data_IF_255785941755
#
_entry.id   IF_255785941755
#
_cell.length_a   1.000
_cell.length_b   1.000
_cell.length_c   1.000
_cell.angle_alpha   90.00
_cell.angle_beta   90.00
_cell.angle_gamma   90.00
#
_symmetry.space_group_name_H-M   'P 1'
#
loop_
_entity.id
_entity.type
_entity.pdbx_description
1 polymer ?
#
# COMPACT_ATOMS: atom_id res chain seq x y z
N UNK A 1 -29.10 20.02 24.79
CA UNK A 1 -29.06 18.26 24.07
C UNK A 1 -28.92 18.10 22.59
N UNK A 2 -28.58 16.74 22.32
CA UNK A 2 -28.00 16.36 20.46
C UNK A 2 -29.43 15.89 20.12
N UNK A 3 -30.07 16.39 19.03
CA UNK A 3 -31.34 15.60 18.86
C UNK A 3 -31.28 14.30 18.46
N UNK A 4 -31.72 13.13 18.81
CA UNK A 4 -31.67 11.84 18.78
C UNK A 4 -31.73 11.37 17.29
N UNK A 5 -31.91 12.53 15.89
CA UNK A 5 -32.42 11.84 14.28
C UNK A 5 -31.15 12.31 13.67
N UNK A 6 -29.69 12.94 15.06
CA UNK A 6 -28.15 13.44 14.32
C UNK A 6 -27.81 12.40 13.35
N UNK A 7 -27.57 10.93 13.82
CA UNK A 7 -26.88 9.78 13.21
C UNK A 7 -27.50 9.07 12.52
N UNK A 8 -29.36 9.31 11.91
CA UNK A 8 -29.79 8.83 10.81
C UNK A 8 -29.91 9.92 9.91
N UNK A 9 -29.67 11.39 9.95
CA UNK A 9 -29.80 12.36 9.17
C UNK A 9 -28.63 12.46 8.84
N UNK A 10 -27.37 11.98 9.29
CA UNK A 10 -25.81 11.73 8.66
C UNK A 10 -25.31 10.70 7.99
N UNK A 11 -26.25 9.76 7.97
CA UNK A 11 -26.28 8.66 7.43
C UNK A 11 -27.10 8.74 6.09
N UNK A 12 -28.20 9.37 6.24
CA UNK A 12 -28.96 9.62 4.63
C UNK A 12 -28.26 10.73 4.15
N UNK A 13 -27.82 11.74 4.33
CA UNK A 13 -26.95 12.66 3.57
C UNK A 13 -25.65 12.03 3.38
N UNK A 14 -24.81 11.36 3.86
CA UNK A 14 -23.50 10.42 3.41
C UNK A 14 -23.41 9.31 2.69
N UNK A 15 -24.67 8.54 2.33
CA UNK A 15 -25.13 7.85 1.37
C UNK A 15 -25.69 8.88 -0.01
N UNK A 16 -26.49 9.49 0.15
CA UNK A 16 -26.87 9.99 -0.55
C UNK A 16 -25.20 11.03 -1.47
N UNK A 17 -24.66 11.33 -0.94
CA UNK A 17 -23.01 11.47 -1.74
C UNK A 17 -22.53 10.41 -2.07
N UNK A 18 -22.88 8.83 -2.01
CA UNK A 18 -22.25 8.02 -2.51
C UNK A 18 -21.03 7.47 -1.16
N UNK A 19 -21.25 7.74 -0.61
CA UNK A 19 -20.46 7.10 0.99
C UNK A 19 -21.31 5.38 1.27
N UNK A 20 -21.28 4.57 0.19
CA UNK A 20 -21.96 3.32 0.61
C UNK A 20 -21.58 2.66 1.71
N UNK A 21 -20.51 2.80 2.56
CA UNK A 21 -19.88 2.14 3.06
C UNK A 21 -20.35 2.62 4.92
N UNK A 22 -20.81 3.48 5.01
CA UNK A 22 -22.00 4.02 6.01
C UNK A 22 -23.00 3.76 6.64
N UNK A 23 -23.27 3.21 7.86
CA UNK A 23 -24.13 2.43 8.41
C UNK A 23 -24.66 3.02 9.58
N UNK A 24 -25.59 3.14 9.45
CA UNK A 24 -26.73 3.43 10.97
C UNK A 24 -27.13 2.20 12.05
N UNK A 25 -26.89 1.77 13.05
CA UNK A 25 -27.01 0.57 13.60
C UNK A 25 -28.14 1.03 14.50
N UNK A 26 -29.00 0.20 14.76
CA UNK A 26 -30.38 0.52 16.30
C UNK A 26 -29.60 -0.76 17.24
N UNK A 27 -28.82 -0.15 17.89
CA UNK A 27 -28.28 -1.18 19.26
C UNK A 27 -29.63 -1.40 20.05
N UNK A 28 -30.69 0.09 20.86
CA UNK A 28 -31.52 -0.46 21.56
C UNK A 28 -32.83 0.89 20.82
N UNK A 29 -33.53 0.42 20.76
CA UNK A 29 -34.88 1.04 20.25
C UNK A 29 -35.69 1.36 21.24
N UNK A 30 -35.77 1.02 22.39
CA UNK A 30 -36.15 1.41 23.50
C UNK A 30 -35.73 2.23 24.27
N UNK A 31 -34.66 2.24 24.61
CA UNK A 31 -33.31 3.16 25.23
C UNK A 31 -33.58 4.57 25.19
N UNK A 32 -33.57 5.28 26.11
CA UNK A 32 -33.55 7.04 26.18
C UNK A 32 -32.00 7.18 25.92
N UNK A 33 -31.97 8.82 25.60
CA UNK A 33 -30.43 8.93 25.50
C UNK A 33 -29.57 8.54 26.42
N UNK A 34 -29.55 8.27 27.49
CA UNK A 34 -28.76 8.09 28.52
C UNK A 34 -28.46 6.48 28.53
N UNK A 35 -29.66 5.78 28.22
CA UNK A 35 -29.48 4.43 28.48
C UNK A 35 -28.57 4.12 26.80
N UNK A 36 -28.88 4.78 26.15
CA UNK A 36 -27.82 4.38 24.59
C UNK A 36 -26.21 4.46 24.62
N UNK A 37 -25.88 4.72 26.14
CA UNK A 37 -24.19 5.10 26.14
C UNK A 37 -23.68 4.18 26.22
N UNK A 38 -23.91 3.31 27.21
CA UNK A 38 -23.38 1.93 26.97
C UNK A 38 -23.58 0.68 25.64
N UNK A 39 -24.07 0.67 25.05
CA UNK A 39 -24.52 -0.81 24.15
C UNK A 39 -24.17 0.67 22.84
N UNK A 40 -24.18 2.00 22.61
CA UNK A 40 -23.30 2.12 21.39
C UNK A 40 -21.60 2.26 21.55
N UNK A 41 -21.31 2.61 23.13
CA UNK A 41 -19.67 2.41 23.06
C UNK A 41 -19.43 0.85 23.14
N UNK A 42 -20.11 0.12 23.45
CA UNK A 42 -19.71 -1.27 23.53
C UNK A 42 -19.53 -1.73 22.54
N UNK A 43 -21.07 -1.39 21.25
CA UNK A 43 -20.78 -1.61 20.08
C UNK A 43 -19.63 -1.04 19.35
N UNK A 44 -19.50 0.05 18.99
CA UNK A 44 -18.23 0.46 18.64
C UNK A 44 -16.66 0.25 19.33
N UNK A 45 -16.63 -0.15 20.34
CA UNK A 45 -15.17 -0.99 20.84
C UNK A 45 -15.46 -2.53 19.94
N UNK A 46 -16.65 -3.21 19.72
CA UNK A 46 -16.34 -4.44 18.91
C UNK A 46 -16.23 -4.28 17.45
N UNK A 47 -16.99 -3.27 16.72
CA UNK A 47 -16.59 -3.08 15.60
C UNK A 47 -15.09 -2.43 15.08
N UNK A 48 -14.43 -1.56 15.99
CA UNK A 48 -13.04 -1.18 15.68
C UNK A 48 -11.92 -1.92 16.26
N UNK A 49 -12.58 -3.50 17.23
CA UNK A 49 -11.71 -4.53 17.86
C UNK A 49 -10.90 -5.11 16.66
N UNK A 50 -11.36 -5.71 15.30
CA UNK A 50 -10.69 -6.32 14.23
C UNK A 50 -9.11 -5.29 13.83
N UNK A 51 -9.48 -4.03 13.70
CA UNK A 51 -8.87 -3.12 13.03
C UNK A 51 -7.95 -2.89 14.36
N UNK A 52 -7.65 -3.28 15.00
CA UNK A 52 -6.39 -2.73 15.82
C UNK A 52 -5.16 -3.46 15.16
N UNK A 53 -5.24 -4.76 14.33
CA UNK A 53 -4.06 -5.32 13.84
C UNK A 53 -3.73 -4.67 12.52
N UNK A 54 -4.61 -4.01 11.96
CA UNK A 54 -4.34 -3.23 10.06
C UNK A 54 -4.06 -1.94 10.55
N UNK A 55 -2.45 -1.90 11.05
CA UNK A 55 -1.63 -1.20 10.49
C UNK A 55 -1.00 -0.38 8.93
N UNK A 56 -1.54 0.51 9.05
CA UNK A 56 -0.45 1.28 7.63
C UNK A 56 0.46 1.50 7.96
N UNK A 57 1.42 1.87 7.27
CA UNK A 57 2.71 2.88 7.28
C UNK A 57 2.08 4.78 6.98
N UNK A 58 2.59 5.17 7.92
CA UNK A 58 2.79 6.57 8.37
C UNK A 58 3.71 7.16 7.51
N UNK A 59 4.81 6.44 7.46
CA UNK A 59 6.11 7.54 6.77
C UNK A 59 6.06 7.54 5.75
N UNK A 60 6.12 8.82 4.96
CA UNK A 60 6.53 9.25 3.94
C UNK A 60 7.87 8.80 3.51
N UNK A 61 7.50 7.62 2.32
CA UNK A 61 8.32 7.09 1.41
C UNK A 61 9.02 8.03 0.39
N UNK A 62 10.34 8.16 1.31
CA UNK A 62 11.14 9.58 0.08
C UNK A 62 11.30 8.88 -0.96
N UNK A 63 11.35 9.49 -2.42
CA UNK A 63 11.85 8.83 -3.15
C UNK A 63 13.97 8.64 -3.25
N UNK A 64 14.05 8.05 -3.19
CA UNK A 64 15.61 7.26 -3.62
C UNK A 64 16.65 8.28 -4.26
N UNK A 65 17.52 8.78 -3.72
CA UNK A 65 18.74 9.02 -4.43
C UNK A 65 18.95 8.15 -5.88
N UNK A 66 19.12 8.60 -7.12
CA UNK A 66 18.77 8.40 -7.88
C UNK A 66 19.66 6.86 -8.67
N UNK A 67 18.45 5.97 -8.60
CA UNK A 67 19.33 4.49 -9.29
C UNK A 67 18.98 4.29 -10.66
N UNK A 68 20.50 3.89 -11.01
CA UNK A 68 20.15 3.96 -12.40
C UNK A 68 20.33 2.12 -13.21
N UNK A 69 19.58 2.42 -14.30
CA UNK A 69 19.73 0.88 -15.35
C UNK A 69 20.07 0.73 -16.36
N UNK A 70 20.84 0.35 -16.35
CA UNK A 70 21.60 0.37 -18.10
C UNK A 70 22.63 -1.22 -18.27
N UNK A 71 22.41 -1.18 -19.58
CA UNK A 71 21.96 -0.41 -20.71
C UNK A 71 20.42 -0.75 -20.29
N UNK A 72 19.57 -0.07 -21.35
CA UNK A 72 18.35 -0.19 -21.39
C UNK A 72 17.41 0.76 -22.65
N UNK A 73 17.30 -0.12 -23.58
CA UNK A 73 17.04 -1.67 -23.81
C UNK A 73 18.51 -2.34 -23.23
N UNK A 74 18.19 -3.84 -23.28
CA UNK A 74 19.30 -4.62 -23.26
C UNK A 74 19.16 -6.17 -23.12
N UNK A 75 19.71 -7.21 -23.76
CA UNK A 75 19.17 -8.35 -24.54
C UNK A 75 19.87 -9.62 -23.73
N UNK A 76 21.12 -9.02 -22.34
CA UNK A 76 21.26 -10.30 -21.82
C UNK A 76 21.69 -9.67 -20.41
N UNK A 77 22.17 -9.03 -20.47
CA UNK A 77 22.31 -8.00 -18.20
C UNK A 77 21.85 -6.82 -18.41
N UNK A 78 21.45 -6.52 -17.15
CA UNK A 78 21.39 -4.91 -16.83
C UNK A 78 22.52 -4.92 -15.73
N UNK A 79 22.84 -3.43 -15.22
CA UNK A 79 23.39 -3.27 -14.21
C UNK A 79 22.80 -2.35 -13.48
N UNK A 80 22.29 -2.46 -11.92
CA UNK A 80 21.81 -1.52 -11.44
C UNK A 80 22.71 -0.86 -10.37
N UNK A 81 22.91 0.64 -10.37
CA UNK A 81 24.15 1.27 -9.79
C UNK A 81 23.08 2.24 -8.67
N UNK A 82 23.61 2.29 -8.01
CA UNK A 82 23.35 3.48 -6.82
C UNK A 82 22.65 3.20 -5.65
N UNK A 83 22.25 2.19 -5.37
CA UNK A 83 22.66 0.89 -4.44
C UNK A 83 22.98 1.22 -2.90
N UNK A 84 22.67 0.72 -1.89
CA UNK A 84 23.21 0.56 -0.81
C UNK A 84 23.43 -0.99 -0.08
N UNK A 85 23.96 -1.33 0.23
CA UNK A 85 24.41 -3.09 1.00
C UNK A 85 23.07 -2.82 1.72
N UNK A 86 22.60 -4.24 1.77
CA UNK A 86 21.23 -4.41 2.21
C UNK A 86 19.84 -4.11 1.75
N UNK A 87 19.57 -3.11 0.26
CA UNK A 87 18.31 -2.76 -0.48
C UNK A 87 18.26 -3.97 -1.00
N UNK A 88 16.90 -4.35 -1.23
CA UNK A 88 16.17 -5.39 -1.68
C UNK A 88 16.10 -4.57 -2.99
N UNK A 89 16.20 -5.68 -4.18
CA UNK A 89 15.74 -5.69 -5.67
C UNK A 89 14.78 -6.26 -5.86
N UNK A 90 13.63 -5.87 -6.78
CA UNK A 90 13.02 -6.53 -7.18
C UNK A 90 12.16 -6.23 -8.72
N UNK A 91 12.19 -7.47 -9.29
CA UNK A 91 12.12 -7.01 -10.85
C UNK A 91 10.32 -7.88 -10.94
N UNK A 92 9.62 -6.71 -11.43
CA UNK A 92 8.25 -7.13 -11.53
C UNK A 92 8.46 -7.20 -13.47
N UNK A 93 7.09 -8.17 -13.33
CA UNK A 93 6.20 -8.45 -14.89
C UNK A 93 5.44 -7.19 -15.22
N UNK A 94 5.28 -7.14 -16.89
CA UNK A 94 4.44 -6.21 -16.61
C UNK A 94 3.27 -5.76 -16.24
N UNK A 95 2.60 -6.94 -16.09
CA UNK A 95 1.52 -7.08 -14.98
C UNK A 95 1.79 -6.64 -13.49
N UNK A 96 2.96 -6.59 -13.33
CA UNK A 96 3.16 -6.34 -11.50
C UNK A 96 3.64 -7.41 -11.04
N UNK A 97 3.66 -8.28 -11.20
CA UNK A 97 3.93 -10.02 -10.63
C UNK A 97 5.38 -10.01 -10.01
N UNK A 98 5.92 -10.37 -9.05
CA UNK A 98 7.35 -10.30 -8.56
C UNK A 98 7.86 -11.81 -9.55
N UNK A 99 8.39 -11.46 -10.23
CA UNK A 99 9.70 -12.55 -10.88
C UNK A 99 11.06 -12.62 -9.80
N UNK A 100 11.34 -12.04 -9.80
CA UNK A 100 12.42 -12.04 -8.77
C UNK A 100 12.98 -10.92 -7.71
N UNK A 101 14.00 -11.58 -7.00
CA UNK A 101 14.18 -10.69 -5.49
C UNK A 101 15.12 -11.09 -5.07
N UNK A 102 16.50 -10.14 -4.51
CA UNK A 102 17.42 -10.04 -4.25
C UNK A 102 18.18 -8.85 -3.03
N UNK A 103 18.48 -9.08 -2.61
CA UNK A 103 20.02 -8.06 -1.96
C UNK A 103 20.75 -7.71 -2.24
N UNK A 104 20.98 -6.12 -2.02
CA UNK A 104 22.11 -5.76 -2.85
C UNK A 104 23.66 -6.26 -1.24
N UNK A 105 24.77 -6.47 -2.23
CA UNK A 105 25.87 -6.71 -1.84
C UNK A 105 26.74 -5.40 -1.40
N UNK A 106 26.14 -4.61 -2.71
CA UNK A 106 26.91 -3.32 -2.32
C UNK A 106 26.27 -2.21 -2.89
N UNK A 107 27.33 -1.20 -4.09
CA UNK A 107 26.54 0.14 -4.81
C UNK A 107 26.07 -0.23 -6.42
N UNK A 108 26.66 -1.59 -6.56
CA UNK A 108 26.40 -2.11 -8.04
C UNK A 108 25.88 -3.98 -7.94
N UNK A 109 25.14 -4.00 -8.96
CA UNK A 109 24.77 -5.03 -9.06
C UNK A 109 24.72 -5.27 -10.88
N UNK A 110 24.91 -7.13 -10.56
CA UNK A 110 24.50 -7.61 -11.73
C UNK A 110 23.73 -8.34 -12.40
N UNK A 111 22.61 -8.10 -13.23
CA UNK A 111 21.34 -9.19 -13.24
C UNK A 111 20.60 -9.68 -14.74
N UNK A 112 21.44 -10.90 -15.09
CA UNK A 112 21.27 -11.75 -16.18
C UNK A 112 19.80 -11.67 -16.35
N UNK A 113 19.86 -11.69 -17.86
CA UNK A 113 18.29 -11.69 -18.19
C UNK A 113 18.10 -12.76 -18.80
N UNK A 114 18.57 -14.01 -18.66
CA UNK A 114 18.37 -15.14 -19.82
C UNK A 114 17.22 -15.82 -18.70
N UNK A 115 16.28 -16.31 -19.88
CA UNK A 115 14.91 -16.41 -19.34
C UNK A 115 13.98 -15.89 -19.16
N UNK A 116 14.11 -14.32 -19.52
CA UNK A 116 13.30 -13.39 -19.65
C UNK A 116 12.57 -13.41 -20.98
N UNK A 117 11.65 -13.32 -21.46
CA UNK A 117 10.72 -12.63 -22.84
C UNK A 117 11.24 -11.14 -23.17
N UNK A 118 11.19 -11.20 -24.23
CA UNK A 118 11.20 -9.54 -24.77
C UNK A 118 10.30 -8.78 -24.34
N UNK A 119 10.18 -7.86 -24.25
CA UNK A 119 8.93 -7.07 -22.89
C UNK A 119 9.74 -5.91 -21.83
N UNK A 120 8.64 -5.65 -21.67
CA UNK A 120 8.74 -4.09 -20.22
C UNK A 120 8.59 -4.44 -18.88
N UNK A 121 10.07 -4.36 -18.42
CA UNK A 121 9.56 -5.17 -16.69
C UNK A 121 10.08 -3.89 -15.91
N UNK A 122 9.78 -3.78 -14.26
CA UNK A 122 9.72 -2.90 -13.59
C UNK A 122 10.99 -3.54 -12.55
N UNK A 123 12.03 -2.82 -12.74
CA UNK A 123 12.90 -3.00 -11.50
C UNK A 123 12.71 -1.83 -10.26
N UNK A 124 12.08 -2.47 -8.95
CA UNK A 124 12.00 -1.81 -7.98
C UNK A 124 13.59 -2.33 -7.09
N UNK A 125 13.74 -1.05 -6.24
CA UNK A 125 14.70 -0.65 -5.11
C UNK A 125 14.19 -0.12 -4.14
N UNK A 126 13.85 -0.68 -3.03
CA UNK A 126 13.46 -0.61 -1.65
C UNK A 126 14.62 -0.76 -1.01
N UNK A 127 14.86 0.91 -0.09
CA UNK A 127 15.85 1.05 0.58
C UNK A 127 15.24 1.79 1.79
N UNK A 128 15.90 1.80 2.68
CA UNK A 128 15.82 1.60 4.26
C UNK A 128 15.26 3.01 4.42
N UNK A 129 15.39 4.20 3.64
CA UNK A 129 15.06 5.62 3.34
C UNK A 129 13.89 5.83 2.10
N UNK A 130 13.24 4.85 1.57
CA UNK A 130 13.28 4.64 -0.29
C UNK A 130 12.58 3.91 -0.97
N UNK A 131 11.90 4.37 -1.92
CA UNK A 131 12.27 3.17 -3.47
C UNK A 131 12.02 4.15 -4.12
N UNK A 132 12.67 3.20 -5.55
CA UNK A 132 13.31 3.95 -7.00
C UNK A 132 12.77 2.77 -7.69
N UNK A 133 11.97 2.96 -8.75
CA UNK A 133 11.53 2.68 -9.95
C UNK A 133 12.21 2.76 -11.12
N UNK A 134 12.70 1.62 -11.79
CA UNK A 134 12.86 2.20 -13.49
C UNK A 134 12.16 1.10 -13.84
N UNK A 135 12.28 1.46 -15.18
CA UNK A 135 11.67 0.87 -16.63
C UNK A 135 13.06 -0.21 -17.12
N UNK A 136 13.00 -1.34 -17.69
CA UNK A 136 13.65 -1.75 -18.12
C UNK A 136 13.26 -2.54 -19.61
N UNK A 137 13.43 -2.48 -20.49
CA UNK A 137 13.29 -3.03 -21.65
C UNK A 137 14.38 -3.90 -22.24
N UNK A 138 13.35 -5.33 -22.35
CA UNK A 138 14.21 -6.25 -22.88
C UNK A 138 13.98 -6.75 -23.90
N UNK A 139 15.08 -7.19 -25.01
CA UNK A 139 14.86 -7.51 -26.07
C UNK A 139 15.02 -8.81 -26.34
#
# INVERSE_FOLDING_TARGET
QVPYTNSVFADSVMNANGAPDVMSIDVNSTASHTDCVEPAVTSAIFFFLPLQGLMVSSEEVAVLKPVRVYPNPASHTIWVEGLQAGDELQLLSPTGQLLERRRSGGNLEEWPLQGYTPGVYWMQVLGNKGVSVQKVVVE
#
